data_IF_340006988818
#
_entry.id   IF_340006988818
#
_cell.length_a   1.000
_cell.length_b   1.000
_cell.length_c   1.000
_cell.angle_alpha   90.00
_cell.angle_beta   90.00
_cell.angle_gamma   90.00
#
_symmetry.space_group_name_H-M   'P 1'
#
loop_
_entity.id
_entity.type
_entity.pdbx_description
1 polymer ?
#
# COMPACT_ATOMS: atom_id res chain seq x y z
N UNK A 1 29.14 -25.82 -31.30
CA UNK A 1 29.92 -24.84 -30.68
C UNK A 1 28.98 -24.65 -28.80
N UNK A 2 29.92 -24.74 -27.93
CA UNK A 2 29.16 -24.37 -26.47
C UNK A 2 29.32 -23.18 -25.83
N UNK A 3 28.11 -22.70 -25.51
CA UNK A 3 28.25 -21.13 -24.98
C UNK A 3 27.79 -21.60 -23.13
N UNK A 4 28.21 -20.57 -22.82
CA UNK A 4 28.03 -20.16 -21.27
C UNK A 4 28.04 -19.22 -20.65
N UNK A 5 27.60 -18.33 -19.94
CA UNK A 5 26.87 -17.26 -19.35
C UNK A 5 27.70 -17.20 -18.09
N UNK A 6 27.98 -15.73 -17.66
CA UNK A 6 28.61 -15.60 -16.71
C UNK A 6 28.26 -14.25 -15.79
N UNK A 7 27.74 -14.20 -14.47
CA UNK A 7 26.84 -12.98 -13.49
C UNK A 7 27.93 -11.89 -13.68
N UNK A 8 29.65 -12.05 -13.84
CA UNK A 8 30.21 -11.31 -14.15
C UNK A 8 30.29 -10.64 -15.15
N UNK A 9 29.73 -11.26 -16.32
CA UNK A 9 29.53 -10.58 -18.19
C UNK A 9 28.34 -10.20 -18.70
N UNK A 10 27.72 -9.26 -18.25
CA UNK A 10 26.63 -8.96 -18.98
C UNK A 10 27.05 -8.54 -20.09
N UNK A 11 25.74 -8.79 -21.05
CA UNK A 11 25.97 -8.07 -22.74
C UNK A 11 26.70 -6.85 -22.36
N UNK A 12 27.34 -6.48 -23.56
CA UNK A 12 28.24 -5.31 -23.49
C UNK A 12 27.16 -4.73 -25.12
N UNK A 13 27.09 -3.50 -24.51
CA UNK A 13 25.88 -2.26 -25.41
C UNK A 13 26.66 -1.49 -25.24
N UNK A 14 27.07 -0.65 -26.54
CA UNK A 14 27.62 0.32 -26.96
C UNK A 14 28.92 -0.11 -26.40
N UNK A 15 29.68 -0.50 -26.00
CA UNK A 15 31.37 -1.43 -25.76
C UNK A 15 31.17 -0.95 -23.97
N UNK A 16 29.89 -1.02 -23.55
CA UNK A 16 30.03 -1.29 -21.77
C UNK A 16 29.14 -2.72 -21.62
N UNK A 17 29.26 -2.89 -20.51
CA UNK A 17 28.15 -3.64 -19.94
C UNK A 17 26.63 -3.59 -19.69
N UNK A 18 25.62 -4.02 -19.89
CA UNK A 18 24.65 -3.17 -19.50
C UNK A 18 24.23 -3.35 -18.15
N UNK A 19 23.40 -2.25 -17.57
CA UNK A 19 22.78 -1.92 -15.78
C UNK A 19 21.46 -3.07 -15.84
N UNK A 20 21.16 -3.70 -17.04
CA UNK A 20 19.80 -4.16 -16.84
C UNK A 20 20.45 -5.56 -17.36
N UNK A 21 20.93 -6.47 -16.53
CA UNK A 21 20.84 -7.73 -16.76
C UNK A 21 20.26 -8.76 -16.64
N UNK A 22 19.36 -9.35 -16.70
CA UNK A 22 18.19 -10.07 -16.78
C UNK A 22 18.22 -11.89 -16.74
N UNK A 23 17.48 -12.87 -15.74
CA UNK A 23 16.91 -13.78 -15.68
C UNK A 23 15.62 -14.38 -15.31
N UNK A 24 15.23 -14.96 -15.57
CA UNK A 24 13.51 -15.57 -14.70
C UNK A 24 13.86 -17.01 -13.70
N UNK A 25 14.16 -16.17 -12.67
CA UNK A 25 14.70 -17.00 -10.95
C UNK A 25 13.23 -17.92 -11.15
N UNK A 26 13.26 -19.13 -10.79
CA UNK A 26 12.17 -19.63 -10.09
C UNK A 26 12.16 -19.30 -8.92
N UNK A 27 10.35 -19.39 -8.42
CA UNK A 27 9.85 -18.66 -7.21
C UNK A 27 10.52 -19.31 -6.19
N UNK A 28 10.98 -18.76 -5.17
CA UNK A 28 11.65 -19.67 -4.04
C UNK A 28 11.24 -20.92 -2.91
N UNK A 29 9.74 -20.66 -3.23
CA UNK A 29 8.67 -20.87 -2.28
C UNK A 29 8.41 -22.34 -3.23
N UNK A 30 8.83 -22.62 -4.63
CA UNK A 30 8.10 -23.58 -5.62
C UNK A 30 9.83 -24.52 -5.37
N UNK A 31 11.15 -23.46 -5.70
CA UNK A 31 12.36 -24.06 -5.69
C UNK A 31 12.84 -24.87 -4.62
N UNK A 32 12.03 -24.37 -3.25
CA UNK A 32 12.42 -24.81 -1.74
C UNK A 32 11.33 -25.22 -1.31
N UNK A 33 9.95 -26.59 -2.16
CA UNK A 33 8.83 -26.66 -1.18
C UNK A 33 9.49 -27.26 -0.21
N UNK A 34 9.95 -27.90 0.56
CA UNK A 34 10.37 -28.19 1.66
C UNK A 34 10.24 -27.44 2.93
N UNK A 35 10.71 -26.25 2.78
CA UNK A 35 10.64 -24.83 3.71
C UNK A 35 8.91 -24.31 3.87
N UNK A 36 8.22 -24.16 2.77
CA UNK A 36 6.81 -23.95 2.60
C UNK A 36 6.12 -25.19 3.58
N UNK A 37 6.49 -26.17 3.12
CA UNK A 37 5.70 -27.75 3.42
C UNK A 37 6.28 -27.54 5.44
N UNK A 38 7.13 -27.10 5.53
CA UNK A 38 7.46 -26.79 7.18
C UNK A 38 7.08 -26.24 7.90
N UNK A 39 6.73 -24.41 7.12
CA UNK A 39 5.93 -23.43 7.91
C UNK A 39 4.68 -23.47 7.94
N UNK A 40 4.57 -23.98 7.03
CA UNK A 40 2.48 -24.58 6.97
C UNK A 40 2.24 -25.76 8.02
N UNK A 41 3.31 -26.65 8.16
CA UNK A 41 2.81 -27.49 9.12
C UNK A 41 2.91 -26.64 10.78
N UNK A 42 3.97 -25.87 10.72
CA UNK A 42 4.11 -25.42 11.98
C UNK A 42 2.82 -24.32 12.31
N UNK A 43 2.12 -23.93 11.43
CA UNK A 43 1.66 -22.80 11.51
C UNK A 43 0.01 -23.88 11.81
N UNK A 44 -0.22 -25.28 11.13
CA UNK A 44 -1.39 -25.63 11.53
C UNK A 44 -1.25 -25.94 13.09
N UNK A 45 0.16 -26.48 13.58
CA UNK A 45 0.12 -27.04 14.62
C UNK A 45 -0.20 -25.89 15.73
N UNK A 46 0.11 -24.70 15.22
CA UNK A 46 -0.07 -23.54 16.17
C UNK A 46 -1.42 -22.87 15.93
N UNK A 47 -2.22 -22.99 15.53
CA UNK A 47 -3.94 -23.19 15.27
C UNK A 47 -4.22 -24.15 15.70
N UNK A 48 -3.89 -24.95 15.71
CA UNK A 48 -4.34 -26.51 16.46
C UNK A 48 -5.38 -26.93 15.21
N UNK A 49 -4.88 -26.88 13.92
CA UNK A 49 -5.80 -27.22 13.22
C UNK A 49 -5.24 -28.53 12.33
N UNK A 50 -5.86 -29.72 11.99
CA UNK A 50 -5.60 -30.66 11.19
C UNK A 50 -5.05 -30.56 9.90
N UNK A 51 -4.02 -31.10 9.73
CA UNK A 51 -3.29 -31.50 8.32
C UNK A 51 -3.82 -31.26 7.50
N UNK A 52 -5.01 -31.72 7.21
CA UNK A 52 -6.19 -32.04 5.85
C UNK A 52 -7.47 -30.97 5.50
N UNK A 53 -6.96 -30.14 6.43
CA UNK A 53 -7.98 -28.93 6.00
C UNK A 53 -6.76 -27.92 5.60
N UNK A 54 -7.36 -26.69 5.08
CA UNK A 54 -6.81 -25.42 4.13
C UNK A 54 -6.76 -24.65 5.53
N UNK A 55 -5.12 -24.27 5.26
CA UNK A 55 -4.89 -23.08 6.30
C UNK A 55 -4.76 -21.61 5.43
N UNK A 56 -5.48 -20.43 5.42
CA UNK A 56 -4.73 -19.47 5.20
C UNK A 56 -4.52 -18.43 6.13
N UNK A 57 -3.23 -18.11 6.02
CA UNK A 57 -2.85 -16.91 6.77
C UNK A 57 -2.39 -15.72 6.21
N UNK A 58 -3.38 -14.68 7.29
CA UNK A 58 -3.86 -13.34 6.74
C UNK A 58 -2.36 -12.42 6.80
N UNK A 59 -2.37 -11.00 6.04
CA UNK A 59 -1.64 -10.47 6.44
C UNK A 59 -1.49 -10.35 7.54
N UNK A 60 -0.26 -9.77 8.37
CA UNK A 60 -0.07 -9.07 9.72
C UNK A 60 0.48 -7.73 10.23
N UNK A 61 1.08 -7.26 9.26
CA UNK A 61 2.00 -5.82 8.68
C UNK A 61 1.73 -5.24 7.44
N UNK A 62 1.62 -4.34 7.56
CA UNK A 62 1.90 -3.50 6.43
C UNK A 62 2.72 -2.65 6.35
N UNK A 63 4.08 -2.53 5.97
CA UNK A 63 5.11 -1.71 6.23
C UNK A 63 5.99 -1.50 4.59
N UNK A 64 5.43 -0.74 4.10
CA UNK A 64 6.13 0.52 3.01
C UNK A 64 6.96 0.20 2.82
N UNK A 65 7.88 0.99 1.95
CA UNK A 65 9.36 1.20 1.61
C UNK A 65 9.64 2.61 0.99
N UNK A 66 10.31 3.14 1.51
CA UNK A 66 10.75 4.50 0.73
C UNK A 66 12.14 4.60 0.21
N UNK A 67 12.55 4.99 -0.91
CA UNK A 67 13.54 5.25 -1.02
C UNK A 67 13.96 7.06 -1.26
N UNK A 68 14.70 7.34 0.10
CA UNK A 68 15.12 8.28 0.59
C UNK A 68 16.87 8.61 -0.39
N UNK A 69 16.65 9.76 -0.66
CA UNK A 69 18.07 10.77 -1.65
C UNK A 69 18.43 11.80 -0.64
N UNK A 70 19.72 12.45 -0.29
CA UNK A 70 19.95 13.43 -0.33
C UNK A 70 20.11 14.16 -1.63
N UNK A 71 20.07 15.96 -1.51
CA UNK A 71 20.36 16.86 -2.20
C UNK A 71 21.53 16.31 -3.40
N UNK A 72 21.48 16.45 -4.28
CA UNK A 72 22.48 16.31 -5.82
C UNK A 72 22.36 16.77 -6.69
N UNK A 73 22.86 17.43 -7.54
CA UNK A 73 23.02 17.93 -8.73
C UNK A 73 22.05 18.25 -9.82
N UNK A 74 20.99 18.53 -10.00
CA UNK A 74 19.58 18.53 -10.57
C UNK A 74 18.35 17.38 -10.03
N UNK A 75 19.06 17.17 -8.77
CA UNK A 75 18.09 15.75 -7.79
C UNK A 75 17.76 16.46 -6.48
N UNK A 76 16.39 16.73 -6.59
CA UNK A 76 15.74 17.31 -5.34
C UNK A 76 16.15 16.50 -3.86
N UNK A 77 15.94 17.24 -2.62
CA UNK A 77 16.28 16.01 -1.38
C UNK A 77 14.87 15.43 -1.65
N UNK A 78 14.77 14.00 -0.95
CA UNK A 78 13.74 13.73 0.02
C UNK A 78 14.53 12.78 0.86
N UNK A 79 15.11 13.33 2.12
CA UNK A 79 15.72 12.76 3.10
C UNK A 79 15.07 13.06 4.91
N UNK A 80 14.17 13.40 4.59
CA UNK A 80 13.04 14.07 6.16
C UNK A 80 12.81 12.71 6.61
N UNK A 81 12.40 11.54 6.16
CA UNK A 81 12.12 10.52 7.01
C UNK A 81 13.35 10.20 7.87
N UNK A 82 12.83 9.15 8.77
CA UNK A 82 13.94 8.90 9.97
C UNK A 82 13.83 7.03 9.55
N UNK A 83 14.32 6.24 10.18
CA UNK A 83 14.34 4.58 9.64
C UNK A 83 13.20 4.19 9.58
N UNK A 84 12.28 4.19 10.47
CA UNK A 84 10.81 4.01 10.32
C UNK A 84 9.68 4.85 11.45
N UNK A 85 8.22 5.21 10.08
CA UNK A 85 7.01 6.35 10.18
C UNK A 85 6.72 5.34 10.66
N UNK A 86 5.40 5.41 11.09
CA UNK A 86 3.79 5.32 11.49
C UNK A 86 3.18 6.39 10.66
N UNK A 87 1.94 5.51 10.01
CA UNK A 87 1.14 7.03 8.99
C UNK A 87 0.06 7.03 9.57
N UNK A 88 -0.84 7.64 9.70
CA UNK A 88 -2.38 7.44 9.31
C UNK A 88 -3.46 7.71 8.65
N UNK A 89 -4.14 7.00 8.21
CA UNK A 89 -4.84 6.96 7.01
C UNK A 89 -4.63 8.33 5.72
N UNK A 90 -4.33 9.40 6.25
CA UNK A 90 -4.64 10.63 5.32
C UNK A 90 -3.29 10.70 4.76
N UNK A 91 -2.07 10.70 5.83
CA UNK A 91 -1.10 11.06 5.66
C UNK A 91 -0.83 9.66 4.54
N UNK A 92 -1.01 8.36 4.98
CA UNK A 92 -0.48 6.85 4.28
C UNK A 92 -0.77 7.58 2.76
N UNK A 93 -2.35 8.06 2.54
CA UNK A 93 -2.82 8.12 1.47
C UNK A 93 -2.08 9.11 0.41
N UNK A 94 -1.36 10.27 1.42
CA UNK A 94 -1.10 11.35 0.46
C UNK A 94 0.91 10.44 -0.14
N UNK A 95 0.91 9.49 0.80
CA UNK A 95 2.34 9.17 0.09
C UNK A 95 2.12 8.06 -0.93
N UNK A 96 0.80 7.15 -0.64
CA UNK A 96 0.66 6.08 -1.75
C UNK A 96 -0.02 6.95 -3.00
N UNK A 97 -0.93 8.03 -3.22
CA UNK A 97 -1.07 8.58 -4.06
C UNK A 97 0.17 9.23 -4.92
N UNK A 98 1.04 9.77 -4.11
CA UNK A 98 2.05 10.31 -4.68
C UNK A 98 3.07 9.40 -5.47
N UNK A 99 3.69 8.37 -4.46
CA UNK A 99 4.38 7.39 -4.77
C UNK A 99 5.80 8.00 -5.29
N UNK A 100 6.45 8.80 -4.33
CA UNK A 100 7.34 9.80 -4.51
C UNK A 100 9.07 9.14 -5.12
N UNK A 101 9.64 9.66 -6.09
CA UNK A 101 11.32 8.92 -6.32
C UNK A 101 12.02 10.25 -6.75
N UNK A 102 13.25 10.33 -6.00
CA UNK A 102 14.07 11.51 -6.46
C UNK A 102 14.84 10.93 -8.12
N UNK A 103 14.46 9.58 -8.38
CA UNK A 103 14.47 9.32 -10.12
C UNK A 103 13.60 10.18 -10.72
N UNK A 104 14.49 10.79 -11.76
CA UNK A 104 13.79 11.38 -12.95
C UNK A 104 12.73 12.64 -12.41
N UNK A 105 13.31 13.87 -11.60
CA UNK A 105 12.54 14.94 -11.16
C UNK A 105 11.54 15.62 -12.03
N UNK A 106 10.58 16.18 -11.70
CA UNK A 106 10.02 16.57 -12.73
C UNK A 106 10.15 18.60 -12.77
N UNK A 107 9.47 19.31 -13.36
CA UNK A 107 10.22 20.68 -13.56
C UNK A 107 9.75 21.28 -12.08
N UNK A 108 8.97 21.06 -11.27
CA UNK A 108 8.79 21.62 -9.99
C UNK A 108 8.68 20.56 -8.74
N UNK A 109 9.32 19.58 -8.49
CA UNK A 109 9.57 18.56 -7.47
C UNK A 109 10.04 17.06 -8.32
N UNK A 110 9.94 16.07 -6.96
CA UNK A 110 10.38 15.01 -7.56
C UNK A 110 9.44 14.29 -8.21
N UNK A 111 10.00 13.25 -8.82
CA UNK A 111 9.09 12.39 -9.63
C UNK A 111 7.76 11.37 -9.48
N UNK A 112 7.46 11.16 -9.58
CA UNK A 112 6.23 10.23 -9.24
C UNK A 112 5.86 8.82 -10.15
N UNK A 113 5.63 7.82 -9.60
CA UNK A 113 5.50 6.53 -10.01
C UNK A 113 4.53 6.38 -10.00
N UNK A 114 3.25 7.11 -10.07
CA UNK A 114 1.87 7.17 -9.97
C UNK A 114 1.58 6.20 -8.67
N UNK A 115 0.01 6.49 -8.62
CA UNK A 115 -1.04 6.01 -7.31
C UNK A 115 -0.40 4.41 -7.01
N UNK A 116 0.35 4.20 -5.97
CA UNK A 116 0.75 2.54 -5.02
C UNK A 116 1.59 2.27 -6.46
N UNK A 117 3.03 3.39 -7.17
CA UNK A 117 3.57 2.61 -8.08
C UNK A 117 2.92 2.02 -8.94
N UNK A 118 1.89 2.37 -9.68
CA UNK A 118 1.22 1.41 -10.83
C UNK A 118 0.90 2.33 -11.67
N UNK A 119 1.60 3.64 -11.89
CA UNK A 119 1.27 4.28 -12.87
C UNK A 119 1.47 3.57 -14.37
N UNK A 120 2.76 3.08 -14.52
CA UNK A 120 3.07 2.59 -16.17
C UNK A 120 2.35 1.17 -16.43
N UNK A 121 1.24 0.36 -15.18
CA UNK A 121 0.78 -0.20 -15.37
C UNK A 121 -0.77 -0.25 -14.93
N UNK A 122 -1.32 0.54 -14.82
CA UNK A 122 -3.13 0.98 -14.52
C UNK A 122 -3.38 1.91 -16.36
N UNK A 123 -4.06 0.94 -16.86
CA UNK A 123 -5.16 1.54 -18.16
C UNK A 123 -6.37 2.17 -17.78
N UNK A 124 -6.80 2.21 -15.88
CA UNK A 124 -8.03 2.57 -15.77
C UNK A 124 -7.31 4.00 -15.01
N UNK A 125 -8.79 5.00 -14.42
CA UNK A 125 -8.74 5.69 -13.48
C UNK A 125 -8.05 5.22 -12.28
N UNK A 126 -6.65 5.72 -12.05
CA UNK A 126 -6.12 5.50 -10.57
C UNK A 126 -6.66 5.55 -9.72
N UNK A 127 -7.95 6.30 -9.32
CA UNK A 127 -8.69 6.65 -8.30
C UNK A 127 -9.41 5.39 -8.00
N UNK A 128 -10.15 4.57 -8.59
CA UNK A 128 -10.43 3.35 -8.49
C UNK A 128 -9.58 2.00 -7.69
N UNK A 129 -8.28 2.38 -7.72
CA UNK A 129 -7.42 1.51 -7.52
C UNK A 129 -7.39 2.20 -5.54
N UNK A 130 -7.12 3.80 -5.50
CA UNK A 130 -7.21 4.28 -4.37
C UNK A 130 -8.27 3.73 -3.60
N UNK A 131 -9.71 3.79 -3.82
CA UNK A 131 -10.81 3.88 -3.23
C UNK A 131 -10.82 2.36 -2.64
N UNK A 132 -10.42 1.40 -2.78
CA UNK A 132 -10.21 0.21 -3.25
C UNK A 132 -9.30 -0.43 -1.58
N UNK A 133 -8.14 0.35 -2.22
CA UNK A 133 -7.13 0.20 -1.58
C UNK A 133 -7.05 1.02 -0.31
N UNK A 134 -7.49 1.97 0.19
CA UNK A 134 -8.23 3.18 1.17
C UNK A 134 -9.66 1.61 2.41
N UNK A 135 -10.42 1.30 1.64
CA UNK A 135 -11.49 0.28 2.27
C UNK A 135 -10.26 -0.80 2.44
N UNK A 136 -9.43 -1.10 1.68
CA UNK A 136 -8.24 -2.47 2.64
C UNK A 136 -8.31 -1.72 3.73
N UNK A 137 -7.50 -0.81 3.83
CA UNK A 137 -6.86 -0.16 5.11
C UNK A 137 -8.01 -0.42 6.31
N UNK A 138 -9.04 0.65 5.82
CA UNK A 138 -10.08 0.97 7.41
C UNK A 138 -10.77 -0.21 7.67
N UNK A 139 -10.90 -1.13 6.72
CA UNK A 139 -12.02 -2.88 6.85
C UNK A 139 -11.26 -3.19 7.88
N UNK A 140 -9.67 -3.26 7.76
CA UNK A 140 -9.03 -4.34 8.22
C UNK A 140 -7.96 -3.46 9.44
N UNK A 141 -8.18 -2.09 9.66
CA UNK A 141 -7.79 -1.39 10.65
C UNK A 141 -5.97 -1.03 10.70
N UNK A 142 -5.60 -1.74 9.20
CA UNK A 142 -4.12 -2.24 9.19
C UNK A 142 -3.26 -0.61 9.37
N UNK A 143 -2.12 -0.58 10.09
CA UNK A 143 -1.27 0.27 10.65
C UNK A 143 -0.35 0.41 9.35
N UNK A 144 -0.24 1.77 8.65
CA UNK A 144 0.55 1.94 7.56
C UNK A 144 1.78 2.26 8.06
N UNK A 145 3.18 1.62 8.14
CA UNK A 145 3.92 1.49 8.44
C UNK A 145 5.08 1.94 7.00
N UNK A 146 6.21 3.04 7.10
CA UNK A 146 7.20 3.16 6.05
C UNK A 146 8.97 3.12 6.80
N UNK A 147 9.15 2.47 5.90
CA UNK A 147 10.99 2.35 6.51
C UNK A 147 11.57 3.06 4.97
N UNK A 148 12.45 3.26 5.54
CA UNK A 148 13.79 4.02 5.21
C UNK A 148 14.57 3.28 4.07
N UNK A 149 14.68 3.32 3.37
CA UNK A 149 16.19 3.07 2.14
C UNK A 149 16.68 4.08 1.61
N UNK A 150 17.96 3.45 1.13
CA UNK A 150 18.94 4.83 0.28
C UNK A 150 19.30 5.54 1.98
N UNK A 151 18.79 6.48 2.48
CA UNK A 151 19.87 7.24 2.89
C UNK A 151 18.40 7.34 4.22
N UNK A 152 18.75 8.20 5.50
CA UNK A 152 18.19 8.85 6.75
C UNK A 152 18.99 10.00 6.96
N UNK A 153 18.37 11.19 6.64
CA UNK A 153 18.65 12.44 6.46
C UNK A 153 19.57 12.77 5.29
N UNK A 154 20.09 14.05 5.48
CA UNK A 154 21.39 13.62 4.09
C UNK A 154 23.04 13.53 4.14
N UNK A 155 23.15 12.72 5.65
CA UNK A 155 24.43 12.12 5.70
C UNK A 155 24.61 11.03 5.61
N UNK A 156 23.03 10.01 6.38
CA UNK A 156 23.39 8.58 6.41
C UNK A 156 22.90 7.51 5.27
N UNK A 157 24.06 7.39 5.12
CA UNK A 157 24.04 6.11 3.91
C UNK A 157 23.32 4.97 4.79
N UNK A 158 22.13 4.02 4.58
CA UNK A 158 21.43 2.73 4.97
C UNK A 158 21.28 1.73 3.95
N UNK A 159 21.26 2.08 2.84
CA UNK A 159 20.76 1.64 1.51
C UNK A 159 19.48 0.56 1.83
N UNK A 160 19.64 -0.52 1.97
CA UNK A 160 18.40 -1.59 2.61
C UNK A 160 18.50 -2.47 4.24
N UNK A 161 19.80 -1.75 4.89
CA UNK A 161 20.18 -2.39 6.00
C UNK A 161 18.84 -2.46 7.28
N UNK A 162 17.93 -1.31 6.77
CA UNK A 162 16.66 -1.30 7.67
C UNK A 162 15.73 -1.66 6.87
N UNK A 163 15.56 -1.78 5.81
CA UNK A 163 14.54 -2.63 5.23
C UNK A 163 14.60 -4.02 5.81
N UNK A 164 15.43 -4.79 5.74
CA UNK A 164 16.11 -6.18 6.20
C UNK A 164 15.28 -6.23 7.74
N UNK A 165 15.71 -5.46 9.08
CA UNK A 165 15.21 -5.38 10.12
C UNK A 165 14.30 -5.73 10.19
N UNK A 166 13.10 -5.03 9.48
CA UNK A 166 11.49 -4.71 9.46
C UNK A 166 10.74 -5.86 9.59
N UNK A 167 11.07 -7.09 9.12
CA UNK A 167 10.30 -8.19 9.42
C UNK A 167 11.06 -8.54 10.45
N UNK A 168 12.43 -8.66 11.02
CA UNK A 168 12.80 -9.38 11.95
C UNK A 168 12.19 -8.53 13.48
N UNK A 169 11.83 -7.45 13.73
CA UNK A 169 11.43 -6.38 14.38
C UNK A 169 9.96 -6.65 14.49
N UNK A 170 9.21 -6.67 13.88
CA UNK A 170 7.76 -6.87 13.83
C UNK A 170 7.49 -8.16 14.13
N UNK A 171 8.37 -9.17 13.62
CA UNK A 171 7.55 -10.98 13.71
C UNK A 171 8.06 -11.02 15.37
N UNK A 172 8.74 -10.59 15.91
CA UNK A 172 8.88 -10.64 17.52
C UNK A 172 8.77 -9.62 18.24
N UNK A 173 7.37 -8.88 18.08
CA UNK A 173 6.68 -7.98 18.80
C UNK A 173 5.24 -8.87 18.66
N UNK A 174 3.80 -8.79 19.51
CA UNK A 174 2.88 -9.19 19.89
C UNK A 174 2.50 -8.22 18.86
N UNK A 175 0.89 -8.48 18.17
CA UNK A 175 0.18 -7.72 17.76
C UNK A 175 -0.45 -6.65 18.42
N UNK A 176 -0.28 -6.80 19.98
CA UNK A 176 -0.91 -6.08 20.91
C UNK A 176 0.44 -4.96 21.31
N UNK A 177 1.83 -5.36 21.04
CA UNK A 177 2.99 -4.12 21.41
C UNK A 177 2.79 -3.64 19.90
N UNK A 178 2.77 -4.15 19.10
CA UNK A 178 3.17 -3.42 17.66
C UNK A 178 1.68 -2.37 17.04
N UNK A 179 0.72 -2.57 17.94
CA UNK A 179 -0.38 -1.84 17.66
C UNK A 179 0.20 -0.05 17.92
N UNK A 180 -0.53 0.82 16.72
CA UNK A 180 0.25 1.98 16.63
C UNK A 180 -0.20 3.10 17.96
N UNK A 181 -1.57 2.42 18.51
CA UNK A 181 -1.94 3.72 19.63
C UNK A 181 -1.30 3.38 20.50
N UNK A 182 -1.04 1.96 20.81
CA UNK A 182 -0.57 1.61 21.89
C UNK A 182 1.24 2.05 21.68
N UNK A 183 1.78 2.34 20.74
CA UNK A 183 3.44 2.63 20.72
C UNK A 183 3.12 3.92 20.63
N UNK A 184 2.28 4.71 20.36
CA UNK A 184 2.25 6.09 21.02
C UNK A 184 1.65 6.28 22.08
N UNK A 185 1.11 5.68 22.57
CA UNK A 185 0.44 6.07 24.37
C UNK A 185 2.17 5.65 25.35
N UNK A 186 2.51 4.48 24.64
CA UNK A 186 4.12 3.70 25.31
C UNK A 186 5.17 4.96 24.98
N UNK A 187 5.02 6.22 24.27
CA UNK A 187 5.81 7.37 23.46
C UNK A 187 7.03 6.77 23.07
N UNK A 188 6.86 5.18 22.49
CA UNK A 188 7.64 4.50 21.08
C UNK A 188 7.89 5.33 19.80
N UNK A 189 6.30 5.55 19.52
CA UNK A 189 5.89 6.69 18.92
C UNK A 189 6.50 8.42 19.00
N UNK A 190 6.82 9.13 18.20
CA UNK A 190 6.18 10.71 18.43
C UNK A 190 5.87 11.01 17.31
N UNK A 191 4.98 12.32 17.15
CA UNK A 191 3.95 12.99 16.09
C UNK A 191 5.38 13.84 15.48
N UNK A 192 6.05 14.10 14.50
CA UNK A 192 6.90 14.95 13.50
C UNK A 192 5.42 16.35 13.49
N UNK A 193 6.41 17.71 14.43
CA UNK A 193 5.08 18.62 14.55
C UNK A 193 5.57 19.54 13.04
N UNK A 194 4.46 20.40 12.71
CA UNK A 194 4.83 21.33 11.75
C UNK A 194 6.05 22.59 12.20
N UNK A 195 6.92 22.86 11.41
CA UNK A 195 7.96 23.73 12.08
C UNK A 195 7.71 25.41 11.27
N UNK A 196 8.97 26.28 11.84
CA UNK A 196 8.85 27.46 10.68
C UNK A 196 10.69 27.56 10.57
N UNK A 197 10.84 27.39 9.26
CA UNK A 197 12.43 27.72 9.33
C UNK A 197 12.54 28.66 8.38
N UNK A 198 13.42 29.94 8.39
CA UNK A 198 13.46 30.87 7.79
C UNK A 198 12.19 31.91 7.85
N UNK A 199 11.41 31.79 8.65
CA UNK A 199 9.78 32.97 8.30
C UNK A 199 9.16 31.86 7.74
N UNK A 200 9.34 30.96 6.84
CA UNK A 200 8.49 29.88 6.44
C UNK A 200 8.01 28.44 7.18
N UNK A 201 6.63 28.43 7.13
CA UNK A 201 5.92 27.50 7.21
C UNK A 201 6.24 25.83 6.73
N UNK A 202 6.82 25.14 7.09
CA UNK A 202 7.62 23.44 6.96
C UNK A 202 5.94 22.54 7.39
N UNK A 203 5.44 22.10 6.11
CA UNK A 203 4.16 21.05 6.81
C UNK A 203 4.77 19.46 7.15
N UNK A 204 5.74 19.66 8.30
CA UNK A 204 6.16 18.21 8.50
C UNK A 204 5.05 17.34 8.87
N UNK A 205 4.11 17.94 9.76
CA UNK A 205 2.96 17.04 9.87
C UNK A 205 2.37 16.13 9.21
N UNK A 206 2.78 16.01 7.69
CA UNK A 206 2.23 15.01 6.35
C UNK A 206 3.23 13.80 6.70
N UNK A 207 4.71 13.71 7.58
CA UNK A 207 5.23 12.90 8.02
C UNK A 207 4.63 11.48 8.69
N UNK A 208 3.44 12.02 9.66
CA UNK A 208 3.24 11.59 10.66
C UNK A 208 3.89 11.39 11.57
N UNK A 209 3.84 9.93 12.41
CA UNK A 209 4.73 9.60 13.30
C UNK A 209 6.01 8.88 13.15
N UNK A 210 6.69 8.76 14.14
CA UNK A 210 8.41 8.31 13.90
C UNK A 210 8.68 7.48 14.57
N UNK A 211 9.24 6.42 14.81
CA UNK A 211 9.93 5.79 16.08
C UNK A 211 11.27 6.63 17.25
N UNK A 212 10.83 6.23 18.89
CA UNK A 212 11.62 7.06 19.29
C UNK A 212 12.95 6.10 19.55
N UNK A 213 13.78 6.86 20.61
CA UNK A 213 15.02 5.93 21.10
C UNK A 213 14.17 4.96 22.13
N UNK A 214 13.24 5.23 22.54
CA UNK A 214 12.25 4.05 23.39
C UNK A 214 12.22 2.84 22.73
N UNK A 215 11.32 2.96 21.32
CA UNK A 215 11.44 2.61 20.76
C UNK A 215 12.26 1.05 20.45
N UNK A 216 13.35 1.78 19.53
CA UNK A 216 14.74 1.05 19.40
C UNK A 216 15.39 0.71 20.69
N UNK A 217 15.29 0.84 21.97
CA UNK A 217 15.71 0.20 23.15
C UNK A 217 14.84 -1.32 23.72
N UNK A 218 13.79 -0.45 23.55
CA UNK A 218 12.50 -1.76 23.77
C UNK A 218 12.24 -3.01 22.50
N UNK A 219 12.25 -2.48 21.47
CA UNK A 219 11.62 -3.65 20.72
C UNK A 219 13.14 -4.09 19.56
N UNK A 220 13.75 -3.24 19.18
CA UNK A 220 15.13 -3.57 18.31
C UNK A 220 16.80 -4.75 19.54
N UNK A 221 16.23 -4.32 20.70
CA UNK A 221 16.67 -5.00 22.23
C UNK A 221 16.51 -6.64 21.94
N UNK A 222 15.46 -7.19 20.84
CA UNK A 222 15.14 -8.45 20.96
C UNK A 222 15.95 -8.94 19.35
N UNK A 223 16.77 -8.37 18.77
CA UNK A 223 17.40 -8.66 17.73
C UNK A 223 19.06 -7.99 17.86
N UNK A 224 19.48 -6.81 18.64
CA UNK A 224 20.73 -6.30 19.34
C UNK A 224 21.05 -6.42 20.26
N UNK A 225 22.39 -6.79 20.44
CA UNK A 225 22.45 -6.61 21.70
C UNK A 225 22.70 -5.53 22.99
N UNK A 226 23.30 -4.43 21.95
CA UNK A 226 23.10 -3.45 22.17
C UNK A 226 22.04 -2.10 21.42
N UNK A 227 20.76 -2.13 21.90
CA UNK A 227 19.86 -1.39 21.12
C UNK A 227 19.72 0.33 21.23
N UNK A 228 20.97 0.83 22.20
CA UNK A 228 20.54 1.90 22.21
C UNK A 228 21.55 2.88 21.61
N UNK A 229 22.50 2.18 20.72
CA UNK A 229 23.55 2.76 19.91
C UNK A 229 23.44 2.07 18.48
N UNK A 230 22.10 1.42 17.95
CA UNK A 230 21.90 1.44 16.69
C UNK A 230 21.12 2.62 15.95
N UNK A 231 20.56 3.32 16.56
CA UNK A 231 20.36 4.53 15.91
C UNK A 231 21.20 5.20 17.02
N UNK A 232 21.39 6.25 16.21
CA UNK A 232 22.30 7.27 16.98
C UNK A 232 20.48 8.42 16.76
N UNK A 233 21.11 9.38 17.43
CA UNK A 233 20.24 10.76 17.63
C UNK A 233 20.19 11.47 16.03
N UNK A 234 20.61 11.46 15.37
CA UNK A 234 20.48 12.16 13.72
C UNK A 234 19.94 11.40 12.99
N UNK A 235 19.82 10.11 13.42
CA UNK A 235 19.18 9.25 12.76
C UNK A 235 17.71 8.84 13.07
N UNK A 236 17.38 9.10 14.19
CA UNK A 236 16.29 9.09 14.89
C UNK A 236 15.54 10.52 14.68
N UNK A 237 16.37 11.40 14.70
CA UNK A 237 15.82 12.47 14.09
C UNK A 237 16.20 13.63 13.16
N UNK A 238 16.26 13.17 12.05
CA UNK A 238 17.33 13.62 10.46
C UNK A 238 17.44 15.13 10.44
N UNK A 239 16.47 16.01 11.36
CA UNK A 239 16.28 17.62 10.90
C UNK A 239 17.76 18.24 11.56
N UNK A 240 18.37 17.36 12.60
CA UNK A 240 19.41 17.56 13.38
C UNK A 240 21.01 17.76 12.59
N UNK A 241 20.62 16.83 11.65
CA UNK A 241 21.92 16.29 10.43
C UNK A 241 22.00 17.81 9.31
N UNK A 242 20.52 18.57 9.48
CA UNK A 242 20.85 19.65 8.51
C UNK A 242 19.24 20.27 8.25
N UNK A 243 18.82 21.40 9.30
CA UNK A 243 17.78 21.62 9.39
C UNK A 243 16.98 22.36 8.07
N UNK A 244 18.03 22.79 7.02
CA UNK A 244 17.32 23.30 5.91
C UNK A 244 17.17 22.56 5.20
N UNK A 245 17.95 21.11 4.57
CA UNK A 245 17.84 20.74 3.67
C UNK A 245 16.63 19.49 4.34
N UNK A 246 16.15 19.42 5.68
CA UNK A 246 14.76 18.69 5.75
C UNK A 246 13.47 19.59 5.93
N UNK A 247 13.63 20.80 6.15
CA UNK A 247 12.37 21.55 5.60
C UNK A 247 12.22 21.57 4.14
N UNK A 248 13.43 21.65 2.91
CA UNK A 248 13.40 21.35 1.95
C UNK A 248 12.79 19.78 1.32
N UNK A 249 13.35 18.97 1.95
CA UNK A 249 12.96 18.03 1.42
C UNK A 249 11.37 17.64 2.38
N UNK A 250 10.65 18.52 3.25
CA UNK A 250 9.59 18.11 3.21
C UNK A 250 8.36 19.67 2.16
N UNK A 251 8.72 20.48 1.72
CA UNK A 251 8.34 21.29 0.72
C UNK A 251 8.44 20.29 -0.80
N UNK A 252 9.69 19.62 -0.90
CA UNK A 252 9.22 18.88 -1.84
C UNK A 252 8.49 17.85 -1.99
N UNK A 253 8.16 17.15 -0.69
CA UNK A 253 7.15 16.58 -0.49
C UNK A 253 5.62 17.38 -1.08
N UNK A 254 5.31 18.41 -0.12
CA UNK A 254 3.64 19.05 -0.30
C UNK A 254 3.88 19.52 -1.55
N UNK A 255 5.05 19.65 -2.44
CA UNK A 255 4.55 20.39 -4.00
C UNK A 255 4.20 19.16 -4.76
N UNK A 256 5.09 17.98 -4.69
CA UNK A 256 4.98 17.04 -5.54
C UNK A 256 3.30 16.34 -4.66
N UNK A 257 3.01 16.58 -3.70
CA UNK A 257 1.61 16.21 -3.54
C UNK A 257 0.65 17.12 -3.93
N UNK A 258 0.76 18.34 -4.09
CA UNK A 258 -0.07 18.91 -4.60
C UNK A 258 -0.12 19.19 -6.45
N UNK A 259 0.82 18.59 -6.86
CA UNK A 259 1.22 18.50 -8.86
C UNK A 259 0.36 17.35 -8.60
N UNK A 260 0.47 16.19 -7.96
CA UNK A 260 -0.33 15.15 -7.82
C UNK A 260 -1.83 14.78 -8.32
N UNK A 261 -1.66 15.51 -7.26
CA UNK A 261 -3.29 15.58 -6.92
C UNK A 261 -4.31 16.25 -7.84
N UNK A 262 -3.26 17.21 -8.37
CA UNK A 262 -4.05 18.28 -9.42
C UNK A 262 -4.08 17.28 -10.77
N UNK A 263 -3.40 16.75 -10.87
CA UNK A 263 -4.03 15.74 -12.11
C UNK A 263 -5.24 15.07 -12.04
N UNK A 264 -5.81 14.38 -10.98
CA UNK A 264 -7.31 14.19 -10.76
C UNK A 264 -8.37 15.16 -10.59
N UNK A 265 -8.24 16.45 -11.19
CA UNK A 265 -8.80 17.62 -10.84
C UNK A 265 -9.46 17.90 -12.35
N UNK A 266 -7.66 17.86 -13.15
CA UNK A 266 -7.20 18.06 -15.05
C UNK A 266 -8.22 17.11 -15.19
N UNK A 267 -7.74 15.98 -15.38
CA UNK A 267 -8.84 14.64 -15.89
C UNK A 267 -10.25 14.43 -15.78
N UNK A 268 -10.64 15.53 -14.32
CA UNK A 268 -11.92 14.14 -13.96
C UNK A 268 -12.45 13.16 -12.76
N UNK A 269 -11.30 13.23 -13.22
CA UNK A 269 -11.28 11.44 -11.94
C UNK A 269 -11.40 11.85 -10.52
N UNK A 270 -11.43 12.80 -10.23
CA UNK A 270 -12.02 13.01 -8.87
C UNK A 270 -12.96 12.98 -8.38
N UNK A 271 -13.98 13.54 -9.06
CA UNK A 271 -15.68 13.06 -9.30
C UNK A 271 -15.77 11.60 -9.13
N UNK A 272 -14.97 10.45 -9.19
CA UNK A 272 -15.08 9.10 -8.75
C UNK A 272 -14.35 9.03 -7.08
N UNK A 273 -13.63 9.77 -6.78
CA UNK A 273 -13.27 9.59 -5.33
C UNK A 273 -14.48 9.22 -4.41
N UNK A 274 -13.55 8.64 -3.03
CA UNK A 274 -14.93 8.21 -2.01
C UNK A 274 -14.65 9.49 -1.66
N UNK A 275 -15.74 10.03 -0.30
CA UNK A 275 -15.50 11.02 0.48
C UNK A 275 -13.82 11.56 1.11
N UNK A 276 -13.51 10.66 1.75
CA UNK A 276 -12.56 10.52 2.41
C UNK A 276 -11.16 11.36 1.48
N UNK A 277 -10.92 10.29 -0.12
CA UNK A 277 -9.92 10.66 -1.10
C UNK A 277 -10.26 11.98 -1.19
N UNK A 278 -11.78 12.18 -1.75
CA UNK A 278 -11.90 13.71 -2.18
C UNK A 278 -11.15 14.71 -1.35
N UNK A 279 -11.87 14.72 -0.46
CA UNK A 279 -11.09 15.80 0.85
C UNK A 279 -9.61 15.79 0.90
N UNK A 280 -9.06 15.02 0.87
CA UNK A 280 -7.48 14.28 0.77
C UNK A 280 -7.26 15.14 -0.33
N UNK A 281 -7.54 14.67 -1.78
CA UNK A 281 -6.65 15.30 -2.77
C UNK A 281 -7.53 16.93 -2.91
N UNK A 282 -8.46 17.02 -2.16
CA UNK A 282 -8.69 18.80 -2.12
C UNK A 282 -7.46 19.29 -1.30
N UNK A 283 -7.37 18.83 -0.15
CA UNK A 283 -6.24 19.43 0.66
C UNK A 283 -4.69 19.41 -0.06
N UNK A 284 -4.75 18.37 -0.42
CA UNK A 284 -3.50 18.07 -1.05
C UNK A 284 -3.10 19.23 -2.58
N UNK A 285 -4.13 19.12 -3.28
CA UNK A 285 -4.26 21.02 -4.17
C UNK A 285 -4.37 22.24 -3.75
N UNK A 286 -5.07 22.09 -2.77
CA UNK A 286 -5.58 23.20 -2.27
C UNK A 286 -4.91 23.88 -1.38
N UNK A 287 -4.46 22.79 -0.54
CA UNK A 287 -4.29 23.25 1.27
C UNK A 287 -5.54 23.05 1.94
N UNK A 288 -6.77 22.96 1.11
CA UNK A 288 -8.11 23.48 1.97
C UNK A 288 -8.97 22.34 0.96
N UNK A 289 -10.08 21.44 1.62
CA UNK A 289 -11.20 20.95 1.12
C UNK A 289 -11.95 22.26 0.19
N UNK A 290 -13.13 21.81 -0.21
CA UNK A 290 -13.99 23.11 -0.49
C UNK A 290 -14.96 24.25 0.43
N UNK A 291 -14.98 23.88 1.48
CA UNK A 291 -15.93 24.14 2.69
C UNK A 291 -14.67 24.54 3.51
N UNK A 292 -13.34 24.21 3.65
CA UNK A 292 -12.69 25.39 4.17
C UNK A 292 -11.93 24.67 5.28
N UNK A 293 -12.27 23.15 4.97
CA UNK A 293 -11.40 22.11 6.19
C UNK A 293 -10.03 21.85 5.44
N UNK A 294 -8.97 21.75 6.52
CA UNK A 294 -7.78 20.90 6.53
C UNK A 294 -7.77 19.74 7.02
N UNK A 295 -6.32 19.66 7.35
CA UNK A 295 -5.99 18.23 7.15
C UNK A 295 -6.13 17.79 8.81
N UNK A 296 -6.02 19.15 9.17
CA UNK A 296 -6.30 18.45 11.17
C UNK A 296 -7.29 18.79 11.69
N UNK A 297 -8.40 19.17 10.91
CA UNK A 297 -9.73 18.95 11.04
C UNK A 297 -10.26 17.81 11.46
N UNK A 298 -11.17 17.85 12.55
CA UNK A 298 -11.56 16.36 13.40
C UNK A 298 -12.48 15.92 12.39
N UNK A 299 -13.23 16.57 11.52
CA UNK A 299 -14.11 16.44 10.82
C UNK A 299 -13.36 15.51 9.45
N UNK A 300 -12.50 16.14 9.06
CA UNK A 300 -11.75 15.42 7.97
C UNK A 300 -10.85 13.71 8.11
N UNK A 301 -10.42 14.28 9.76
CA UNK A 301 -9.89 12.67 10.16
C UNK A 301 -10.90 11.48 10.33
N UNK A 302 -12.49 12.16 11.04
CA UNK A 302 -13.52 10.95 11.32
C UNK A 302 -14.17 10.82 9.98
N UNK A 303 -13.57 10.73 8.13
CA UNK A 303 -13.85 10.60 7.27
C UNK A 303 -12.80 8.97 7.28
N UNK A 304 -11.93 8.89 7.96
CA UNK A 304 -11.01 7.85 7.76
C UNK A 304 -11.47 6.60 8.64
N UNK A 305 -12.28 6.91 9.32
CA UNK A 305 -12.57 5.82 10.99
C UNK A 305 -13.37 4.65 10.15
N UNK A 306 -13.32 3.09 10.83
CA UNK A 306 -13.73 2.12 10.10
C UNK A 306 -15.39 2.26 10.37
N UNK A 307 -16.08 2.67 11.61
CA UNK A 307 -17.61 2.72 11.59
C UNK A 307 -18.31 3.40 10.89
N UNK A 308 -17.37 4.97 10.63
CA UNK A 308 -18.10 6.24 9.86
C UNK A 308 -18.21 5.36 8.57
N UNK A 309 -17.40 5.02 7.80
CA UNK A 309 -17.04 4.16 6.37
C UNK A 309 -18.49 2.86 6.41
N UNK A 310 -18.73 2.09 7.38
CA UNK A 310 -19.25 0.74 7.77
C UNK A 310 -20.55 1.68 7.17
N UNK A 311 -20.98 2.67 8.06
CA UNK A 311 -22.21 2.97 8.42
C UNK A 311 -22.36 4.21 7.11
N UNK A 312 -21.78 4.30 5.92
CA UNK A 312 -21.94 5.47 5.10
C UNK A 312 -22.94 5.11 3.56
N UNK A 313 -23.47 5.67 3.13
CA UNK A 313 -23.96 5.84 2.14
C UNK A 313 -23.15 5.29 1.03
N UNK A 314 -21.96 5.74 0.84
CA UNK A 314 -21.08 5.42 -0.51
C UNK A 314 -20.41 4.15 0.09
N UNK A 315 -20.36 3.63 0.79
CA UNK A 315 -19.49 2.06 1.41
C UNK A 315 -20.70 1.28 0.69
N UNK A 316 -22.29 1.39 1.46
CA UNK A 316 -23.22 1.12 0.70
C UNK A 316 -23.58 0.64 -0.73
N UNK A 317 -23.43 1.82 -1.33
CA UNK A 317 -23.59 2.21 -3.08
C UNK A 317 -22.86 1.02 -3.54
N UNK A 318 -21.43 0.98 -3.25
CA UNK A 318 -20.34 -0.07 -3.72
C UNK A 318 -20.74 -1.56 -3.55
N UNK A 319 -21.26 -2.11 -1.74
CA UNK A 319 -21.63 -3.34 -2.63
C UNK A 319 -22.81 -3.65 -3.23
N UNK A 320 -23.87 -2.63 -3.12
CA UNK A 320 -25.07 -2.57 -4.20
C UNK A 320 -24.31 -3.23 -5.65
N UNK A 321 -23.27 -1.88 -5.59
CA UNK A 321 -22.42 -1.86 -6.78
C UNK A 321 -22.10 -3.59 -7.61
N UNK A 322 -21.49 -4.01 -6.35
CA UNK A 322 -20.92 -5.63 -6.66
C UNK A 322 -21.40 -6.87 -6.59
N UNK A 323 -22.79 -6.85 -5.81
CA UNK A 323 -23.60 -7.66 -6.02
C UNK A 323 -24.75 -7.22 -7.31
N UNK A 324 -24.83 -6.31 -7.97
CA UNK A 324 -25.20 -6.25 -8.83
C UNK A 324 -24.70 -6.58 -10.44
N UNK A 325 -23.32 -5.98 -10.05
CA UNK A 325 -22.18 -6.99 -11.07
C UNK A 325 -21.67 -8.44 -11.04
N UNK A 326 -21.88 -9.25 -9.93
CA UNK A 326 -22.01 -10.71 -10.25
C UNK A 326 -23.42 -11.14 -10.50
N UNK A 327 -24.76 -10.82 -10.32
CA UNK A 327 -25.75 -11.09 -10.63
C UNK A 327 -25.79 -11.01 -12.24
N UNK A 328 -25.19 -9.94 -12.89
CA UNK A 328 -25.40 -10.00 -14.00
C UNK A 328 -24.15 -11.09 -14.75
N UNK A 329 -23.36 -11.28 -14.06
CA UNK A 329 -22.15 -12.02 -14.63
C UNK A 329 -22.77 -13.22 -14.77
N UNK A 330 -23.35 -13.81 -13.44
CA UNK A 330 -23.97 -14.73 -13.60
C UNK A 330 -24.91 -15.51 -14.38
N UNK A 331 -26.24 -14.52 -14.90
CA UNK A 331 -26.65 -14.30 -15.67
C UNK A 331 -26.10 -14.28 -17.46
N UNK A 332 -25.11 -13.17 -17.70
CA UNK A 332 -24.07 -13.67 -18.66
C UNK A 332 -23.79 -15.04 -18.89
N UNK A 333 -23.61 -15.42 -17.74
CA UNK A 333 -22.66 -16.96 -17.99
C UNK A 333 -23.68 -18.24 -18.40
N UNK A 334 -25.01 -18.19 -17.22
CA UNK A 334 -26.59 -19.43 -17.58
C UNK A 334 -26.92 -18.78 -19.26
N UNK A 335 -26.76 -18.06 -19.93
CA UNK A 335 -27.04 -17.27 -21.27
C UNK A 335 -25.67 -17.90 -21.77
N UNK A 336 -24.24 -18.22 -21.92
CA UNK A 336 -23.62 -18.58 -22.68
C UNK A 336 -23.49 -19.80 -22.54
N UNK A 337 -23.94 -20.35 -21.45
CA UNK A 337 -23.61 -21.98 -21.16
C UNK A 337 -24.94 -22.20 -21.54
N UNK A 338 -26.27 -21.67 -21.92
CA UNK A 338 -27.47 -22.70 -22.63
C UNK A 338 -27.47 -22.55 -24.05
N UNK A 339 -26.50 -21.34 -24.54
CA UNK A 339 -26.65 -21.50 -26.24
C UNK A 339 -25.39 -22.36 -26.25
N UNK A 340 -24.99 -22.83 -25.83
CA UNK A 340 -23.67 -23.84 -25.68
C UNK A 340 -24.35 -25.38 -26.06
N UNK A 341 -24.75 -25.43 -24.84
CA UNK A 341 -25.93 -26.45 -24.79
C UNK A 341 -26.77 -27.10 -25.28
N UNK A 342 -27.60 -25.88 -26.57
CA UNK A 342 -28.22 -25.91 -27.05
C UNK A 342 -27.96 -26.57 -28.87
N UNK A 343 -26.60 -26.15 -28.87
CA UNK A 343 -26.41 -27.00 -30.31
C UNK A 343 -26.12 -28.03 -30.33
N UNK A 344 -26.71 -28.89 -31.77
CA UNK A 344 -26.77 -30.01 -31.59
C UNK A 344 -25.40 -30.41 -31.94
N UNK A 345 -24.31 -29.77 -32.53
CA UNK A 345 -23.21 -30.01 -32.74
C UNK A 345 -21.91 -30.04 -31.59
N UNK A 346 -22.40 -29.44 -30.62
CA UNK A 346 -21.82 -29.80 -29.30
C UNK A 346 -22.45 -31.05 -28.22
N UNK A 347 -23.01 -31.87 -28.70
CA UNK A 347 -23.61 -32.92 -27.94
C UNK A 347 -22.46 -33.46 -27.30
N UNK A 348 -21.57 -34.12 -27.64
CA UNK A 348 -20.55 -34.50 -26.94
C UNK A 348 -19.69 -34.05 -25.71
N UNK A 349 -19.49 -32.70 -26.44
CA UNK A 349 -18.84 -31.44 -25.81
C UNK A 349 -19.67 -31.32 -23.85
N UNK A 350 -21.02 -31.30 -24.17
CA UNK A 350 -21.80 -31.36 -23.11
C UNK A 350 -21.90 -32.48 -22.27
N UNK A 351 -22.40 -33.40 -22.90
CA UNK A 351 -22.29 -34.35 -21.65
C UNK A 351 -20.78 -34.91 -21.32
N UNK A 352 -19.97 -35.09 -21.61
CA UNK A 352 -17.93 -35.29 -21.74
C UNK A 352 -17.81 -34.40 -20.37
N UNK A 353 -18.55 -33.19 -20.55
CA UNK A 353 -18.28 -32.07 -19.39
C UNK A 353 -18.75 -31.65 -18.48
N UNK A 354 -20.23 -32.42 -18.50
CA UNK A 354 -21.76 -32.55 -17.69
C UNK A 354 -22.20 -30.85 -17.33
N UNK A 355 -22.02 -30.09 -18.41
CA UNK A 355 -22.41 -28.63 -18.88
C UNK A 355 -23.73 -28.60 -18.62
N UNK A 356 -24.89 -29.86 -18.01
CA UNK A 356 -26.32 -29.22 -17.62
C UNK A 356 -25.87 -29.19 -16.59
N UNK A 357 -25.03 -29.66 -15.49
CA UNK A 357 -25.20 -29.59 -13.95
C UNK A 357 -24.32 -28.22 -13.94
N UNK A 358 -23.09 -28.18 -14.93
CA UNK A 358 -22.60 -26.45 -14.78
C UNK A 358 -24.08 -25.68 -14.78
N UNK A 359 -24.54 -26.03 -15.87
CA UNK A 359 -25.86 -24.81 -16.17
C UNK A 359 -26.37 -24.52 -15.27
N UNK A 360 -26.97 -25.51 -14.13
CA UNK A 360 -28.41 -25.83 -13.24
C UNK A 360 -27.69 -25.26 -11.83
N UNK A 361 -26.26 -25.84 -11.44
CA UNK A 361 -25.10 -24.79 -10.74
C UNK A 361 -25.26 -23.27 -10.86
N UNK A 362 -24.82 -22.93 -12.41
CA UNK A 362 -24.94 -20.88 -11.78
C UNK A 362 -25.95 -20.50 -12.23
N UNK A 363 -27.15 -21.13 -12.36
CA UNK A 363 -28.36 -20.89 -12.24
C UNK A 363 -28.85 -20.55 -10.81
N UNK A 364 -28.12 -21.72 -9.77
CA UNK A 364 -28.26 -21.19 -8.49
C UNK A 364 -27.17 -20.41 -8.01
N UNK A 365 -26.35 -19.74 -8.43
CA UNK A 365 -25.66 -19.03 -7.98
C UNK A 365 -26.32 -17.68 -8.15
N UNK A 366 -27.35 -17.15 -9.78
CA UNK A 366 -27.98 -16.10 -9.89
C UNK A 366 -29.49 -15.87 -8.44
N UNK A 367 -29.35 -16.97 -7.81
CA UNK A 367 -30.33 -16.58 -6.97
C UNK A 367 -29.53 -16.44 -5.70
N UNK A 368 -28.63 -16.83 -5.37
CA UNK A 368 -27.64 -16.51 -4.52
C UNK A 368 -27.44 -15.56 -4.72
N UNK A 369 -26.88 -14.61 -5.32
CA UNK A 369 -25.86 -13.79 -5.69
C UNK A 369 -27.59 -11.91 -5.56
N UNK A 370 -28.59 -13.06 -5.79
CA UNK A 370 -29.71 -12.09 -5.89
C UNK A 370 -30.46 -12.10 -4.28
N UNK A 371 -29.96 -12.73 -3.00
CA UNK A 371 -30.12 -12.51 -2.22
C UNK A 371 -30.13 -11.52 -1.05
N UNK A 372 -30.80 -11.44 -0.48
CA UNK A 372 -30.51 -10.31 0.85
C UNK A 372 -29.62 -10.74 1.46
N UNK A 373 -29.24 -12.36 1.93
CA UNK A 373 -28.19 -12.51 3.01
C UNK A 373 -26.41 -12.49 2.07
N UNK A 374 -26.39 -13.04 0.67
CA UNK A 374 -24.99 -12.39 -0.12
C UNK A 374 -25.25 -10.93 0.00
N UNK A 375 -26.19 -9.91 0.10
CA UNK A 375 -25.61 -8.74 -0.20
C UNK A 375 -25.13 -8.48 1.50
N UNK A 376 -25.80 -9.29 2.46
CA UNK A 376 -25.11 -8.50 3.69
C UNK A 376 -23.99 -9.37 3.94
N UNK A 377 -23.31 -10.37 3.38
CA UNK A 377 -22.35 -11.29 3.54
C UNK A 377 -21.04 -10.47 2.85
N UNK A 378 -21.26 -9.34 2.16
CA UNK A 378 -20.63 -8.76 1.49
C UNK A 378 -20.10 -7.47 2.34
N UNK A 379 -20.79 -6.91 3.43
CA UNK A 379 -20.36 -6.24 4.71
C UNK A 379 -18.52 -6.17 5.37
N UNK A 380 -18.16 -5.91 4.97
CA UNK A 380 -16.56 -5.92 5.62
C UNK A 380 -15.32 -6.07 3.75
N UNK A 381 -16.51 -6.46 2.60
CA UNK A 381 -15.80 -6.43 1.32
C UNK A 381 -15.48 -5.10 0.87
N UNK A 382 -14.64 -4.93 -0.07
CA UNK A 382 -14.29 -3.60 -0.85
C UNK A 382 -14.83 -2.94 -1.82
N UNK A 383 -16.14 -3.72 -2.19
CA UNK A 383 -17.11 -3.50 -3.08
C UNK A 383 -17.00 -3.46 -4.31
N UNK A 384 -17.35 -2.71 -5.35
CA UNK A 384 -17.25 -2.47 -6.71
C UNK A 384 -17.41 -0.67 -6.85
N UNK A 385 -16.81 0.26 -8.02
CA UNK A 385 -16.53 1.30 -8.35
C UNK A 385 -17.90 1.77 -9.07
N UNK A 386 -19.01 2.35 -8.24
CA UNK A 386 -20.30 2.52 -8.99
C UNK A 386 -20.44 3.04 -10.20
N UNK A 387 -21.06 2.74 -11.27
CA UNK A 387 -21.20 3.67 -12.59
C UNK A 387 -20.57 2.84 -13.57
N UNK A 388 -19.67 2.09 -13.49
CA UNK A 388 -18.89 0.96 -14.03
C UNK A 388 -19.50 -0.35 -14.31
#
# INVERSE_FOLDING_TARGET
YHYVVSSANPRIVNGKPTRNPRYLQQRPDVANPQDTASALLASQLAHKMPTGQELRLPIDVVAAGRRNNPPEDGVPPLCAHNPLHYMELPELFMEFTSSMTGKSPSMTGAGSEGAMTKGPFNALPAIIDLNAALLSFVLTEYDGWMSAAGYVGPKVRVDHDISMLVPEVFARMTPEERDAKALVADGCLEPVPDMTVNGRKVLASRLGYRITERFARKYFGRVFMHPHVVFDKEMLRPELQDEAIFAESVDVIVETQRRVAQAYFDDGTIEMACPPLRALLEIMANGKTADGLTLDDPAVRKLFDREVVLASDWYHERLDAKQQADIKRAKDAVAAITDFVNKEANAEAVDRLDLRAELDATKALVETYSSAEYRQSLIGALGRQPGM
#
